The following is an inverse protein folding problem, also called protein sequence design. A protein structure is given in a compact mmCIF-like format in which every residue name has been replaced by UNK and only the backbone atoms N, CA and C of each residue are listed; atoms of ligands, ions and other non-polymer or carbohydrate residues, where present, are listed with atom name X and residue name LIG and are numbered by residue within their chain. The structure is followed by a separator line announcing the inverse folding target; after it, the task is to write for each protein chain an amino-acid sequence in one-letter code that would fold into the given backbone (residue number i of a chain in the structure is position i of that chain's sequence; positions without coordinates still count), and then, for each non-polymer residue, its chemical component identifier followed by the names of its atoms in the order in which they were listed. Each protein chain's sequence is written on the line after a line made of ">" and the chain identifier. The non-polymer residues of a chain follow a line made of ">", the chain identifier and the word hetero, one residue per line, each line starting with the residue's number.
data_IF_356026696458
#
_entry.id   IF_356026696458
#
_cell.length_a   1.000
_cell.length_b   1.000
_cell.length_c   1.000
_cell.angle_alpha   90.00
_cell.angle_beta   90.00
_cell.angle_gamma   90.00
#
_symmetry.space_group_name_H-M   'P 1'
#
loop_
_entity.id
_entity.type
_entity.pdbx_description
1 polymer ?
#
# COMPACT_ATOMS: atom_id res chain seq x y z
N UNK A 1 15.77 -2.54 19.90
CA UNK A 1 16.89 -2.17 19.33
C UNK A 1 18.22 -2.62 18.69
N UNK A 2 18.52 -4.10 19.33
CA UNK A 2 19.09 -4.81 18.70
C UNK A 2 18.69 -5.16 17.25
N UNK A 3 18.10 -5.68 17.11
CA UNK A 3 17.45 -5.80 15.69
C UNK A 3 17.04 -4.86 14.60
N UNK A 4 17.05 -3.31 15.72
CA UNK A 4 16.65 -2.12 14.04
C UNK A 4 18.22 -2.37 13.85
N UNK A 5 19.16 -2.17 14.56
CA UNK A 5 20.96 -2.04 14.32
C UNK A 5 21.32 -3.09 13.55
N UNK A 6 20.87 -4.58 13.24
CA UNK A 6 21.18 -5.30 12.31
C UNK A 6 20.66 -5.06 10.91
N UNK A 7 19.33 -4.58 11.15
CA UNK A 7 18.65 -4.35 9.72
C UNK A 7 18.86 -3.34 8.97
N UNK A 8 19.15 -2.19 10.17
CA UNK A 8 20.41 -0.56 9.57
C UNK A 8 21.50 -1.09 8.12
N UNK A 9 21.64 -2.11 9.32
CA UNK A 9 22.92 -2.16 8.76
C UNK A 9 23.66 -3.38 7.64
N UNK A 10 22.46 -4.38 7.51
CA UNK A 10 21.56 -5.16 6.32
C UNK A 10 21.30 -4.30 5.18
N UNK A 11 21.00 -3.26 5.40
CA UNK A 11 20.22 -2.22 4.62
C UNK A 11 21.66 -1.55 4.10
N UNK A 12 22.11 -1.19 4.73
CA UNK A 12 23.08 -0.30 4.25
C UNK A 12 24.47 -0.66 3.38
N UNK A 13 24.77 -2.37 3.84
CA UNK A 13 25.88 -3.15 3.63
C UNK A 13 25.22 -3.70 1.99
N UNK A 14 23.88 -3.70 1.78
CA UNK A 14 23.40 -4.08 0.65
C UNK A 14 23.26 -3.00 -0.51
N UNK A 15 23.19 -1.79 0.32
CA UNK A 15 23.20 -1.14 -1.15
C UNK A 15 24.74 -0.24 -1.47
N UNK A 16 25.30 -0.85 0.08
CA UNK A 16 27.06 -0.85 -0.46
C UNK A 16 26.90 -1.72 -2.02
N UNK A 17 26.44 -3.07 -1.86
CA UNK A 17 27.25 -3.97 -2.74
C UNK A 17 26.32 -3.68 -4.17
N UNK A 18 24.91 -3.06 -3.83
CA UNK A 18 24.15 -3.01 -4.85
C UNK A 18 25.26 -2.02 -6.06
N UNK A 19 25.94 -0.76 -5.33
CA UNK A 19 26.57 0.01 -5.91
C UNK A 19 27.91 -0.35 -6.73
N UNK A 20 28.40 -1.44 -5.69
CA UNK A 20 29.65 -1.67 -6.48
C UNK A 20 29.30 -2.70 -7.37
N UNK A 21 27.97 -3.72 -7.74
CA UNK A 21 28.42 -4.77 -8.44
C UNK A 21 26.57 -4.67 -9.61
N UNK A 22 26.73 -3.07 -9.50
CA UNK A 22 25.26 -2.67 -10.09
C UNK A 22 25.58 -2.95 -11.52
N UNK A 23 26.69 -2.98 -12.14
CA UNK A 23 26.47 -3.03 -13.57
C UNK A 23 26.98 -4.71 -14.19
N UNK A 24 27.51 -5.40 -13.36
CA UNK A 24 27.69 -6.86 -13.51
C UNK A 24 26.13 -7.57 -13.25
N UNK A 25 25.50 -7.02 -12.11
CA UNK A 25 24.03 -7.57 -11.82
C UNK A 25 22.85 -7.36 -13.31
N UNK A 26 23.40 -5.72 -14.30
CA UNK A 26 22.72 -5.73 -15.03
C UNK A 26 22.90 -6.56 -16.33
N UNK A 27 24.18 -6.95 -16.59
CA UNK A 27 24.54 -7.49 -17.63
C UNK A 27 24.21 -8.77 -18.38
N UNK A 28 24.30 -9.54 -16.35
CA UNK A 28 23.49 -10.57 -16.17
C UNK A 28 22.35 -10.52 -16.52
N UNK A 29 21.39 -10.02 -15.52
CA UNK A 29 20.08 -9.75 -16.14
C UNK A 29 19.76 -9.60 -17.55
N UNK A 30 20.62 -8.70 -18.15
CA UNK A 30 20.08 -8.55 -20.06
C UNK A 30 20.40 -9.52 -20.52
N UNK A 31 20.98 -10.40 -20.32
CA UNK A 31 21.50 -11.86 -20.95
C UNK A 31 20.63 -12.62 -20.62
N UNK A 32 20.25 -13.22 -19.50
CA UNK A 32 19.18 -14.00 -19.17
C UNK A 32 17.62 -13.27 -19.65
N UNK A 33 17.39 -11.94 -19.28
CA UNK A 33 16.12 -11.66 -19.84
C UNK A 33 16.26 -12.36 -21.87
N UNK A 34 16.84 -11.53 -22.62
CA UNK A 34 17.59 -12.18 -23.86
C UNK A 34 16.96 -13.42 -23.92
N UNK A 35 17.82 -14.64 -23.09
CA UNK A 35 17.58 -15.66 -23.53
C UNK A 35 16.20 -16.18 -23.14
N UNK A 36 15.55 -15.54 -22.04
CA UNK A 36 14.50 -16.23 -22.16
C UNK A 36 12.85 -15.54 -22.85
N UNK A 37 12.97 -14.55 -23.59
CA UNK A 37 12.60 -13.99 -24.55
C UNK A 37 12.76 -15.04 -26.00
N UNK A 38 13.84 -15.44 -26.27
CA UNK A 38 14.32 -15.58 -27.35
C UNK A 38 13.69 -17.80 -27.28
N UNK A 39 13.49 -17.84 -26.32
CA UNK A 39 13.36 -19.32 -25.67
C UNK A 39 11.91 -19.66 -25.26
N UNK A 40 11.09 -18.83 -25.46
CA UNK A 40 9.67 -18.95 -25.54
C UNK A 40 9.19 -20.32 -25.51
N UNK A 41 8.16 -20.91 -24.46
CA UNK A 41 6.99 -21.87 -24.94
C UNK A 41 5.48 -21.09 -24.80
N UNK A 42 4.96 -21.59 -25.51
CA UNK A 42 3.16 -21.34 -25.65
C UNK A 42 2.66 -20.93 -24.12
N UNK A 43 2.25 -20.11 -23.77
CA UNK A 43 1.79 -20.03 -22.76
C UNK A 43 2.65 -19.55 -21.23
N UNK A 44 3.56 -19.06 -21.94
CA UNK A 44 4.77 -18.85 -20.86
C UNK A 44 4.78 -17.42 -20.36
N UNK A 45 3.82 -16.24 -21.16
CA UNK A 45 3.63 -15.56 -21.01
C UNK A 45 2.34 -14.96 -20.23
N UNK A 46 1.63 -15.59 -20.30
CA UNK A 46 0.29 -15.49 -19.87
C UNK A 46 0.41 -16.30 -17.88
N UNK A 47 1.17 -17.11 -18.10
CA UNK A 47 1.68 -17.69 -16.72
C UNK A 47 2.41 -16.54 -15.72
N UNK A 48 3.61 -15.96 -15.81
CA UNK A 48 4.12 -14.79 -15.59
C UNK A 48 3.38 -13.53 -15.28
N UNK A 49 2.43 -13.34 -16.46
CA UNK A 49 1.48 -12.48 -16.58
C UNK A 49 0.17 -12.17 -15.23
N UNK A 50 -0.08 -14.11 -14.99
CA UNK A 50 -0.97 -13.99 -13.35
C UNK A 50 -0.14 -13.74 -11.94
N UNK A 51 1.44 -14.02 -12.09
CA UNK A 51 1.87 -13.88 -10.80
C UNK A 51 2.39 -12.17 -10.78
N UNK A 52 2.36 -11.37 -12.04
CA UNK A 52 2.29 -10.15 -11.93
C UNK A 52 1.00 -9.46 -11.54
N UNK A 53 0.32 -9.64 -11.67
CA UNK A 53 -1.46 -9.03 -11.74
C UNK A 53 -2.12 -9.31 -10.34
N UNK A 54 -1.82 -10.67 -10.07
CA UNK A 54 -2.72 -11.10 -8.78
C UNK A 54 -2.40 -10.27 -7.44
N UNK A 55 -1.21 -9.39 -8.12
CA UNK A 55 -0.94 -8.16 -6.72
C UNK A 55 -2.01 -7.50 -6.48
N UNK A 56 -2.95 -7.36 -7.62
CA UNK A 56 -3.68 -6.10 -7.54
C UNK A 56 -5.05 -6.85 -6.96
N UNK A 57 -5.16 -7.98 -6.32
CA UNK A 57 -6.20 -8.43 -5.91
C UNK A 57 -5.89 -8.61 -3.96
N UNK A 58 -4.45 -8.05 -3.61
CA UNK A 58 -4.33 -8.42 -2.30
C UNK A 58 -5.02 -6.70 -1.45
N UNK A 59 -5.02 -5.75 -2.42
CA UNK A 59 -5.70 -4.50 -1.46
C UNK A 59 -7.45 -4.66 -1.22
N UNK A 60 -8.34 -5.75 -2.14
CA UNK A 60 -9.26 -5.81 -2.40
C UNK A 60 -9.36 -7.25 -1.00
N UNK A 61 -8.99 -7.97 -0.56
CA UNK A 61 -8.57 -9.01 0.67
C UNK A 61 -8.49 -7.66 1.88
N UNK A 62 -8.02 -6.62 1.48
CA UNK A 62 -8.21 -6.05 2.60
C UNK A 62 -9.41 -5.02 2.86
N UNK A 63 -9.58 -5.04 2.01
CA UNK A 63 -10.83 -4.13 1.96
C UNK A 63 -12.06 -5.38 2.23
N UNK A 64 -12.61 -6.43 1.83
CA UNK A 64 -13.25 -7.74 2.53
C UNK A 64 -12.80 -7.92 3.98
N UNK A 65 -11.68 -8.04 4.44
CA UNK A 65 -11.56 -8.10 5.41
C UNK A 65 -11.95 -6.87 6.82
N UNK A 66 -12.21 -5.45 5.70
CA UNK A 66 -12.85 -4.73 6.60
C UNK A 66 -14.22 -4.77 6.77
N UNK A 67 -14.50 -5.69 5.83
CA UNK A 67 -15.97 -5.48 5.81
C UNK A 67 -16.94 -6.62 6.56
N UNK A 68 -15.84 -7.80 6.56
CA UNK A 68 -16.17 -8.74 7.08
C UNK A 68 -16.03 -9.58 8.21
N UNK A 69 -14.72 -8.91 8.87
CA UNK A 69 -13.74 -9.39 9.72
C UNK A 69 -13.65 -8.94 11.02
N UNK A 70 -13.77 -8.82 12.21
CA UNK A 70 -13.53 -8.19 13.81
C UNK A 70 -12.33 -7.36 13.55
N UNK A 71 -11.28 -7.97 13.19
CA UNK A 71 -9.91 -7.27 12.94
C UNK A 71 -10.05 -6.09 11.76
N UNK A 72 -11.10 -5.20 11.95
CA UNK A 72 -10.83 -4.00 11.09
C UNK A 72 -10.34 -3.11 11.30
N UNK A 73 -9.70 -2.66 12.34
CA UNK A 73 -8.31 -2.12 12.85
C UNK A 73 -6.85 -2.73 11.57
N UNK A 74 -6.90 -3.69 11.78
CA UNK A 74 -5.76 -4.76 11.28
C UNK A 74 -5.97 -4.36 9.79
N UNK A 75 -7.23 -4.80 9.44
CA UNK A 75 -7.24 -4.42 7.67
C UNK A 75 -7.26 -3.29 7.37
N UNK A 76 -7.70 -1.72 8.02
CA UNK A 76 -6.95 -0.86 7.52
C UNK A 76 -5.62 -0.47 7.65
N UNK A 77 -4.70 -1.10 8.95
CA UNK A 77 -3.54 -1.18 8.98
C UNK A 77 -2.32 -1.82 8.27
N UNK A 78 -3.23 -2.90 7.60
CA UNK A 78 -2.35 -3.82 6.22
C UNK A 78 -2.64 -3.09 5.09
N UNK A 79 -4.08 -2.14 4.58
CA UNK A 79 -4.01 -1.30 3.48
C UNK A 79 -3.01 -0.03 3.15
N UNK A 80 -3.44 0.59 4.70
CA UNK A 80 -2.24 1.48 4.95
C UNK A 80 -0.87 1.04 4.52
N UNK A 81 -0.39 -0.15 5.04
CA UNK A 81 1.11 -0.39 4.77
C UNK A 81 1.49 -0.71 3.14
N UNK A 82 0.46 -1.18 2.70
CA UNK A 82 0.39 -1.51 0.91
C UNK A 82 0.55 0.25 0.41
N UNK A 83 -0.04 0.98 0.90
CA UNK A 83 -0.45 2.81 0.74
C UNK A 83 1.13 3.03 0.36
N UNK A 84 1.60 2.79 1.85
CA UNK A 84 3.21 3.53 2.59
C UNK A 84 3.98 2.93 1.35
N UNK A 85 3.90 1.80 0.86
CA UNK A 85 5.18 1.04 0.62
C UNK A 85 4.80 1.25 -1.17
N UNK A 86 3.87 1.77 -1.64
CA UNK A 86 3.49 2.22 -2.75
C UNK A 86 4.11 3.94 -2.56
N UNK A 87 3.72 4.88 -1.45
CA UNK A 87 4.40 6.08 -1.91
C UNK A 87 6.24 5.65 -1.70
N UNK A 88 6.50 4.82 -0.40
CA UNK A 88 8.03 4.68 -0.64
C UNK A 88 8.51 4.07 -2.04
N UNK A 89 7.65 3.04 -2.64
CA UNK A 89 8.58 2.74 -3.84
C UNK A 89 8.52 4.11 -4.73
N UNK A 90 7.99 4.85 -4.55
CA UNK A 90 7.36 6.18 -5.80
C UNK A 90 8.74 6.86 -5.48
N UNK A 91 8.73 7.60 -4.15
CA UNK A 91 10.05 8.46 -3.27
C UNK A 91 11.42 7.77 -3.74
N UNK A 92 11.66 6.66 -3.48
CA UNK A 92 12.85 6.03 -4.06
C UNK A 92 13.23 5.88 -5.59
N UNK A 93 12.11 6.03 -5.82
CA UNK A 93 12.31 5.98 -7.72
C UNK A 93 12.85 7.07 -8.27
N UNK A 94 12.46 8.16 -7.57
CA UNK A 94 13.02 9.67 -7.59
C UNK A 94 14.40 9.66 -7.29
N UNK A 95 14.78 9.06 -6.12
CA UNK A 95 16.20 9.21 -5.30
C UNK A 95 17.25 8.20 -5.93
N UNK A 96 16.79 6.93 -6.84
CA UNK A 96 17.75 6.45 -7.61
C UNK A 96 17.98 6.67 -9.06
N UNK A 97 16.27 7.29 -9.99
CA UNK A 97 16.68 7.90 -11.12
C UNK A 97 16.50 6.71 -12.50
N UNK A 98 16.97 5.75 -11.97
CA UNK A 98 17.60 4.65 -12.55
C UNK A 98 16.65 3.67 -14.19
N UNK A 99 16.91 4.32 -15.15
CA UNK A 99 16.10 3.76 -16.36
C UNK A 99 16.24 2.02 -16.21
N UNK A 100 14.81 1.49 -16.69
CA UNK A 100 14.55 0.37 -16.95
C UNK A 100 14.95 -0.45 -18.62
N UNK A 101 15.64 -1.69 -17.98
CA UNK A 101 16.18 -2.34 -18.89
C UNK A 101 15.59 -2.00 -20.82
N UNK A 102 14.51 -2.05 -21.00
CA UNK A 102 13.48 -1.83 -21.96
C UNK A 102 14.46 -0.47 -22.67
N UNK A 103 14.62 0.55 -21.94
CA UNK A 103 14.33 2.01 -22.19
C UNK A 103 15.84 1.99 -22.81
N UNK A 104 17.15 1.59 -22.58
CA UNK A 104 18.50 1.17 -23.00
C UNK A 104 18.56 0.18 -24.01
N UNK A 105 18.47 -0.79 -23.72
CA UNK A 105 18.49 -2.22 -24.68
C UNK A 105 17.79 -2.34 -25.68
N UNK A 106 18.24 -1.93 -26.97
CA UNK A 106 17.41 -2.34 -27.90
C UNK A 106 16.42 -3.72 -27.87
N UNK A 107 17.18 -4.46 -27.82
CA UNK A 107 16.70 -5.92 -28.13
C UNK A 107 15.65 -6.28 -27.25
N UNK A 108 15.75 -6.13 -26.03
CA UNK A 108 14.69 -6.44 -24.77
C UNK A 108 13.22 -5.77 -25.39
N UNK A 109 12.34 -6.55 -25.84
CA UNK A 109 11.29 -6.05 -26.11
C UNK A 109 9.80 -6.39 -24.65
N UNK A 110 10.01 -5.51 -24.27
CA UNK A 110 8.70 -4.79 -23.30
C UNK A 110 6.66 -5.58 -22.89
N UNK A 111 6.54 -6.66 -22.16
CA UNK A 111 5.53 -6.93 -21.72
C UNK A 111 4.73 -6.24 -21.31
N UNK A 112 4.97 -5.52 -20.70
CA UNK A 112 4.35 -3.90 -19.35
C UNK A 112 5.13 -2.80 -19.76
N UNK A 113 4.28 -2.03 -20.38
CA UNK A 113 4.87 -0.28 -20.25
C UNK A 113 4.77 0.66 -19.07
N UNK A 114 5.42 0.65 -18.64
CA UNK A 114 6.00 1.12 -17.30
C UNK A 114 6.71 2.45 -17.42
N UNK A 115 6.06 3.73 -17.56
CA UNK A 115 6.44 5.01 -17.88
C UNK A 115 7.45 5.74 -16.63
N UNK A 116 7.65 5.40 -15.75
CA UNK A 116 8.17 5.46 -14.49
C UNK A 116 9.80 4.69 -14.30
N UNK A 117 10.64 5.02 -13.88
CA UNK A 117 11.89 5.03 -13.03
C UNK A 117 11.95 3.04 -12.63
N UNK A 118 13.14 2.70 -13.03
CA UNK A 118 12.66 1.16 -12.95
C UNK A 118 13.55 0.50 -11.48
N UNK A 119 14.22 1.30 -10.96
CA UNK A 119 15.07 1.30 -9.25
C UNK A 119 14.35 2.13 -8.10
N UNK A 120 14.19 1.45 -7.37
CA UNK A 120 13.51 -0.11 -6.58
C UNK A 120 11.98 -0.36 -7.64
N UNK A 121 12.27 -2.26 -7.83
CA UNK A 121 11.02 -2.37 -8.19
C UNK A 121 9.64 -2.60 -7.46
N UNK A 122 8.68 -1.68 -8.03
CA UNK A 122 7.55 -1.59 -7.50
C UNK A 122 6.40 -3.04 -6.72
N UNK A 123 7.02 -3.64 -8.16
CA UNK A 123 6.08 -5.19 -8.05
C UNK A 123 7.21 -5.71 -7.47
N UNK A 124 8.11 -6.02 -6.66
CA UNK A 124 9.19 -6.91 -5.61
C UNK A 124 9.15 -5.71 -4.62
N UNK A 125 8.63 -4.96 -4.25
CA UNK A 125 8.80 -4.25 -2.85
C UNK A 125 7.05 -4.69 -2.78
N UNK A 126 5.99 -4.48 -3.27
CA UNK A 126 4.59 -4.93 -3.26
C UNK A 126 4.63 -6.02 -3.08
N UNK A 127 4.95 -7.41 -3.50
CA UNK A 127 5.06 -8.54 -2.96
C UNK A 127 4.97 -9.02 -2.38
N UNK A 128 6.50 -8.10 -1.66
CA UNK A 128 7.12 -8.47 -0.20
C UNK A 128 5.98 -7.91 0.92
N UNK A 129 5.12 -6.60 0.78
CA UNK A 129 4.67 -6.23 1.63
C UNK A 129 3.30 -6.67 1.75
N UNK A 130 2.71 -7.16 0.59
CA UNK A 130 1.38 -7.25 0.56
C UNK A 130 1.18 -8.91 1.09
N UNK A 131 2.41 -9.89 0.67
CA UNK A 131 2.28 -10.93 0.90
C UNK A 131 2.43 -11.57 2.25
N UNK A 132 3.46 -10.90 2.88
CA UNK A 132 4.27 -11.37 4.39
C UNK A 132 3.45 -10.82 5.62
N UNK A 133 2.62 -9.49 4.90
CA UNK A 133 1.86 -7.88 6.24
C UNK A 133 0.50 -8.77 6.08
N UNK A 134 -0.09 -9.42 5.24
CA UNK A 134 -1.30 -9.94 5.13
C UNK A 134 -1.72 -10.99 6.15
N UNK A 135 -0.95 -12.33 6.38
CA UNK A 135 -1.07 -13.17 7.54
C UNK A 135 -0.77 -12.83 8.87
N UNK A 136 0.42 -11.67 8.38
CA UNK A 136 0.92 -11.36 9.83
C UNK A 136 0.26 -10.35 10.99
N UNK A 137 -0.81 -9.63 10.30
CA UNK A 137 -1.81 -8.40 10.25
C UNK A 137 -3.25 -9.16 10.86
N UNK A 138 -3.48 -9.55 9.65
CA UNK A 138 -5.16 -10.27 9.12
C UNK A 138 -5.37 -11.51 10.08
N UNK A 139 -4.01 -12.08 10.38
CA UNK A 139 -4.40 -13.68 10.92
C UNK A 139 -3.39 -13.85 12.19
N UNK A 140 -2.75 -12.99 13.18
CA UNK A 140 -1.65 -13.25 14.38
C UNK A 140 -1.72 -14.25 14.40
N UNK A 141 -3.07 -14.77 14.86
CA UNK A 141 -3.15 -16.20 15.43
C UNK A 141 -1.98 -17.11 14.72
N UNK A 142 -1.96 -17.50 13.50
CA UNK A 142 -1.14 -18.01 12.96
C UNK A 142 0.36 -18.28 13.54
N UNK A 143 0.41 -17.62 14.36
CA UNK A 143 2.16 -16.94 14.15
C UNK A 143 2.59 -17.16 15.91
N UNK A 144 0.76 -16.77 16.54
CA UNK A 144 1.48 -17.21 17.80
C UNK A 144 1.10 -18.35 18.57
N UNK A 145 2.61 -18.92 19.31
CA UNK A 145 2.51 -19.96 20.01
C UNK A 145 1.82 -19.12 21.14
N UNK A 146 0.70 -20.44 21.29
CA UNK A 146 -0.50 -20.67 22.43
C UNK A 146 -0.94 -21.92 22.68
N UNK A 147 -0.87 -22.42 24.15
CA UNK A 147 -0.96 -23.75 24.00
C UNK A 147 -2.29 -24.40 23.87
N UNK A 148 -3.47 -24.11 23.40
CA UNK A 148 -4.48 -23.99 23.06
C UNK A 148 -4.87 -23.94 21.27
N UNK A 149 -3.17 -23.59 20.80
CA UNK A 149 -3.67 -23.33 19.21
C UNK A 149 -3.72 -24.06 17.72
N UNK A 150 -4.81 -23.77 16.82
CA UNK A 150 -5.40 -24.75 15.85
C UNK A 150 -4.92 -24.98 14.68
N UNK A 151 -3.56 -24.21 14.56
CA UNK A 151 -2.48 -24.54 13.67
C UNK A 151 -1.51 -24.86 13.80
N UNK A 152 -1.13 -26.16 13.33
CA UNK A 152 0.43 -26.94 13.68
C UNK A 152 1.32 -25.97 12.57
N UNK A 153 2.38 -26.68 12.79
CA UNK A 153 3.69 -26.18 12.34
C UNK A 153 3.51 -26.41 11.33
N UNK A 154 3.38 -27.31 10.30
CA UNK A 154 3.34 -27.52 9.07
C UNK A 154 2.16 -26.71 8.21
N UNK A 155 1.11 -26.09 8.59
CA UNK A 155 0.74 -24.89 8.43
C UNK A 155 1.31 -23.77 8.06
N UNK A 156 2.08 -23.24 8.76
CA UNK A 156 3.07 -22.19 9.38
C UNK A 156 4.12 -22.20 7.83
N UNK A 157 4.53 -23.74 7.57
CA UNK A 157 5.92 -23.61 6.93
C UNK A 157 5.22 -23.70 5.79
N UNK A 158 4.04 -24.32 5.37
CA UNK A 158 2.97 -24.20 3.75
C UNK A 158 2.78 -22.89 3.66
N UNK A 159 2.31 -21.86 4.53
CA UNK A 159 1.99 -20.41 4.48
C UNK A 159 3.32 -19.50 3.43
N UNK A 160 4.58 -19.80 4.71
CA UNK A 160 5.55 -19.25 4.46
C UNK A 160 6.06 -19.83 2.78
N UNK A 161 6.31 -20.67 2.66
CA UNK A 161 5.99 -21.14 1.20
C UNK A 161 5.81 -20.67 0.04
N UNK A 162 4.63 -20.94 0.52
CA UNK A 162 3.61 -19.69 -0.77
C UNK A 162 3.97 -18.95 -0.54
N UNK A 163 4.12 -17.93 0.15
CA UNK A 163 3.97 -16.36 0.38
C UNK A 163 5.78 -16.12 -0.23
N UNK A 164 6.94 -16.62 -0.25
CA UNK A 164 7.98 -16.74 -0.19
C UNK A 164 7.87 -17.17 -2.11
N UNK A 165 7.65 -18.43 -2.85
CA UNK A 165 7.45 -18.43 -3.93
C UNK A 165 6.40 -17.39 -4.77
N UNK A 166 5.52 -17.50 -4.38
CA UNK A 166 5.23 -16.12 -5.05
C UNK A 166 5.79 -14.13 -5.52
N UNK A 167 6.40 -13.98 -3.60
CA UNK A 167 7.03 -12.98 -4.24
C UNK A 167 8.14 -13.18 -4.76
N UNK A 168 8.94 -14.15 -4.86
CA UNK A 168 10.12 -14.52 -5.62
C UNK A 168 9.63 -14.57 -7.01
N UNK A 169 8.48 -14.78 -7.65
CA UNK A 169 7.74 -15.93 -8.74
C UNK A 169 7.47 -14.20 -9.59
N UNK A 170 6.69 -13.51 -8.80
CA UNK A 170 6.59 -11.98 -8.76
C UNK A 170 7.63 -11.16 -9.81
N UNK A 171 8.23 -11.09 -8.68
CA UNK A 171 9.61 -10.45 -8.74
C UNK A 171 10.68 -11.33 -10.29
N UNK A 172 10.47 -12.45 -10.66
CA UNK A 172 11.17 -13.35 -11.70
C UNK A 172 10.17 -13.00 -12.93
N UNK A 173 9.02 -12.79 -12.72
CA UNK A 173 8.48 -12.23 -14.35
C UNK A 173 9.01 -11.01 -14.81
N UNK A 174 8.90 -10.15 -13.14
CA UNK A 174 9.38 -8.46 -14.10
C UNK A 174 11.06 -8.80 -14.76
N UNK A 175 12.00 -9.98 -14.85
CA UNK A 175 12.97 -9.91 -15.88
C UNK A 175 12.48 -10.36 -16.88
N UNK A 176 11.53 -11.40 -16.75
CA UNK A 176 11.16 -12.18 -18.09
C UNK A 176 10.26 -11.01 -19.03
N UNK A 177 9.41 -10.02 -18.13
CA UNK A 177 9.09 -9.10 -19.14
C UNK A 177 9.40 -8.05 -19.71
N UNK A 178 11.31 -8.08 -19.13
CA UNK A 178 11.66 -6.99 -19.91
C UNK A 178 11.62 -5.47 -19.40
N UNK A 179 11.24 -5.73 -17.49
CA UNK A 179 10.69 -4.51 -17.63
C UNK A 179 11.97 -3.66 -16.07
N UNK A 180 12.36 -4.68 -15.67
CA UNK A 180 13.27 -4.38 -14.32
C UNK A 180 14.56 -5.26 -14.48
N UNK A 181 15.24 -4.82 -14.25
CA UNK A 181 17.05 -5.73 -14.01
C UNK A 181 16.54 -6.14 -12.38
N UNK A 182 17.91 -7.78 -12.07
CA UNK A 182 17.89 -8.06 -11.01
C UNK A 182 18.47 -7.28 -9.64
N UNK A 183 19.38 -6.47 -9.45
CA UNK A 183 19.63 -5.38 -8.99
C UNK A 183 17.77 -4.67 -8.17
N UNK A 184 17.33 -4.15 -8.84
CA UNK A 184 16.12 -3.14 -9.69
C UNK A 184 14.96 -4.15 -8.33
N UNK A 185 15.05 -5.59 -8.63
CA UNK A 185 13.77 -6.45 -7.90
C UNK A 185 14.57 -6.90 -6.48
N UNK A 186 15.79 -7.36 -6.15
CA UNK A 186 16.51 -7.50 -5.07
C UNK A 186 16.66 -6.25 -4.03
N UNK A 187 17.11 -4.83 -4.66
CA UNK A 187 16.67 -3.90 -3.80
C UNK A 187 15.16 -3.43 -3.07
N UNK A 188 13.93 -3.89 -4.48
CA UNK A 188 12.97 -3.99 -3.73
C UNK A 188 12.51 -4.54 -2.61
N UNK A 189 12.86 -5.63 -2.65
CA UNK A 189 12.66 -6.58 -1.59
C UNK A 189 13.50 -6.37 -0.38
N UNK A 190 14.87 -5.77 -0.04
CA UNK A 190 15.67 -5.41 1.12
C UNK A 190 14.85 -4.29 1.26
N UNK A 191 14.39 -3.84 0.53
CA UNK A 191 13.98 -2.21 1.73
C UNK A 191 12.78 -2.83 1.78
N UNK A 192 11.79 -3.07 1.37
CA UNK A 192 10.18 -3.44 2.19
C UNK A 192 10.69 -4.44 2.84
N UNK A 193 11.40 -5.51 2.98
CA UNK A 193 11.76 -6.29 4.08
C UNK A 193 12.40 -5.65 5.71
N UNK A 194 12.97 -4.77 5.27
CA UNK A 194 13.53 -3.63 6.07
C UNK A 194 12.23 -2.65 6.53
N UNK A 195 11.57 -2.24 5.60
CA UNK A 195 10.24 -1.32 6.40
C UNK A 195 8.97 -2.18 7.22
N UNK A 196 9.30 -3.69 6.40
CA UNK A 196 8.11 -4.62 7.42
C UNK A 196 8.67 -5.03 8.38
N UNK A 197 9.77 -5.32 8.88
CA UNK A 197 10.55 -5.54 9.92
C UNK A 197 10.36 -4.75 11.27
N UNK A 198 10.51 -3.38 10.80
CA UNK A 198 10.96 -2.26 11.69
C UNK A 198 9.00 -2.16 12.03
N UNK A 199 8.23 -2.20 11.01
CA UNK A 199 6.91 -2.03 11.29
C UNK A 199 6.45 -2.76 12.37
N UNK A 200 6.44 -4.29 12.31
CA UNK A 200 5.85 -5.19 12.98
C UNK A 200 6.33 -5.08 14.12
N UNK A 201 7.71 -4.86 14.41
CA UNK A 201 8.61 -5.30 15.49
C UNK A 201 8.51 -4.00 16.41
N UNK A 202 8.65 -2.80 15.98
CA UNK A 202 8.50 -1.23 16.82
C UNK A 202 7.39 -0.92 17.20
N UNK A 203 6.32 -0.43 15.62
CA UNK A 203 5.44 0.54 15.40
C UNK A 203 4.02 -0.53 15.02
N UNK A 204 3.92 -1.46 14.73
CA UNK A 204 2.39 -2.04 14.52
C UNK A 204 1.67 -2.04 15.99
N UNK A 205 1.97 -2.82 17.48
CA UNK A 205 1.36 -3.50 17.93
C UNK A 205 1.09 -1.87 18.82
N UNK A 206 2.35 -0.53 18.72
CA UNK A 206 1.82 0.60 19.82
C UNK A 206 0.95 1.45 18.91
N UNK A 207 0.68 1.07 17.75
CA UNK A 207 -0.35 2.09 16.68
C UNK A 207 -1.94 1.11 17.22
N UNK A 208 -1.34 -0.03 17.07
CA UNK A 208 -2.89 -0.55 17.12
C UNK A 208 -3.34 -0.71 18.72
N UNK A 209 -2.30 -0.98 20.05
CA UNK A 209 -3.02 -0.72 21.16
C UNK A 209 -3.54 1.05 21.26
N UNK A 210 -2.85 2.11 20.73
CA UNK A 210 -2.82 3.32 20.56
C UNK A 210 -4.36 3.92 20.30
N UNK A 211 -4.57 3.38 18.52
CA UNK A 211 -6.01 3.55 18.46
C UNK A 211 -6.81 2.96 19.07
N UNK A 212 -6.81 1.64 19.66
CA UNK A 212 -7.42 1.01 20.12
C UNK A 212 -8.49 1.88 21.42
N UNK A 213 -7.47 1.87 22.02
CA UNK A 213 -7.44 3.13 23.44
C UNK A 213 -8.00 4.23 22.87
N UNK A 214 -8.15 5.10 21.85
CA UNK A 214 -8.56 5.90 21.23
C UNK A 214 -10.07 5.68 20.69
N UNK A 215 -10.14 4.81 20.80
CA UNK A 215 -11.73 3.90 20.22
C UNK A 215 -12.55 3.41 21.02
N UNK A 216 -12.37 3.61 22.44
CA UNK A 216 -13.45 3.26 23.58
C UNK A 216 -14.31 4.03 24.41
N UNK A 217 -14.98 3.13 24.64
CA UNK A 217 -16.35 4.38 25.47
C UNK A 217 -15.67 5.38 26.39
N UNK A 218 -15.46 6.81 26.41
CA UNK A 218 -15.19 7.68 27.38
C UNK A 218 -14.03 8.59 26.68
N UNK A 219 -13.43 7.76 26.21
CA UNK A 219 -12.14 8.43 25.67
C UNK A 219 -12.24 9.58 24.58
N UNK A 220 -11.12 10.79 24.77
CA UNK A 220 -11.45 11.79 23.92
C UNK A 220 -10.92 11.77 22.35
N UNK A 221 -10.67 10.37 22.15
CA UNK A 221 -10.48 10.31 20.39
C UNK A 221 -8.83 10.32 20.23
N UNK A 222 -8.19 10.41 19.48
CA UNK A 222 -7.14 10.78 18.91
C UNK A 222 -6.41 12.54 19.07
N UNK A 223 -5.39 12.54 19.61
CA UNK A 223 -4.62 13.81 19.97
C UNK A 223 -4.79 14.51 19.00
N UNK A 224 -4.70 15.80 19.34
CA UNK A 224 -4.60 17.01 18.11
C UNK A 224 -2.65 17.09 18.01
N UNK A 225 -1.95 16.58 18.79
CA UNK A 225 -0.75 16.27 18.77
C UNK A 225 -0.07 15.35 18.03
N UNK A 226 -0.60 14.11 18.03
CA UNK A 226 -0.67 13.29 16.65
C UNK A 226 -0.90 13.55 15.59
N UNK A 227 -1.91 14.11 15.26
CA UNK A 227 -2.25 14.71 13.78
C UNK A 227 -1.42 15.70 13.60
N UNK A 228 -0.95 16.39 14.34
CA UNK A 228 0.54 17.47 13.77
C UNK A 228 1.41 16.86 13.62
N UNK A 229 1.65 15.72 13.99
CA UNK A 229 3.08 14.66 14.61
C UNK A 229 3.48 14.25 13.01
N UNK A 230 2.23 13.60 12.51
CA UNK A 230 1.54 13.14 10.98
C UNK A 230 1.54 14.07 9.77
N UNK A 231 0.57 15.03 10.33
CA UNK A 231 1.01 15.95 9.00
C UNK A 231 2.24 16.45 9.09
N UNK A 232 2.94 16.95 9.79
CA UNK A 232 4.32 17.24 10.07
C UNK A 232 5.34 16.31 9.06
N UNK A 233 5.47 14.81 9.37
CA UNK A 233 5.60 13.88 9.03
C UNK A 233 5.66 13.89 7.07
N UNK A 234 4.29 13.71 6.84
CA UNK A 234 3.02 14.18 5.59
C UNK A 234 4.11 15.24 4.44
N UNK A 235 4.02 16.51 5.02
CA UNK A 235 4.46 17.75 4.93
C UNK A 235 5.97 17.15 4.41
N UNK A 236 6.97 16.91 5.19
CA UNK A 236 8.32 17.05 5.02
C UNK A 236 8.51 15.69 4.13
N UNK A 237 7.66 14.62 3.77
CA UNK A 237 8.28 13.88 2.61
C UNK A 237 7.53 14.79 1.21
N UNK A 238 6.34 15.39 1.66
CA UNK A 238 6.31 15.77 0.45
C UNK A 238 7.47 16.96 0.07
N UNK A 239 8.27 17.69 0.59
CA UNK A 239 9.00 18.83 0.59
C UNK A 239 10.64 18.26 0.33
N UNK A 240 10.64 16.84 0.42
CA UNK A 240 11.61 15.89 0.14
C UNK A 240 11.38 15.73 -1.09
N UNK A 241 10.34 15.25 -1.29
CA UNK A 241 10.04 14.49 -2.62
C UNK A 241 9.85 15.58 -3.79
N UNK A 242 9.66 17.24 -3.36
CA UNK A 242 9.67 17.98 -4.40
C UNK A 242 11.36 18.11 -4.78
N UNK A 243 12.03 18.40 -3.25
CA UNK A 243 13.29 18.20 -3.83
C UNK A 243 14.18 17.63 -4.86
N UNK A 244 13.57 15.98 -4.37
CA UNK A 244 14.13 15.16 -5.88
C UNK A 244 13.07 15.16 -7.06
N UNK A 245 11.72 15.41 -7.50
CA UNK A 245 11.55 16.15 -8.50
C UNK A 245 12.38 16.97 -9.31
N UNK A 246 12.79 18.11 -8.53
CA UNK A 246 13.67 19.10 -9.47
C UNK A 246 15.11 18.56 -9.40
N UNK A 247 15.48 18.32 -8.55
CA UNK A 247 17.11 17.88 -9.10
C UNK A 247 17.04 16.56 -9.64
N UNK A 248 15.96 15.67 -10.11
CA UNK A 248 15.95 14.71 -11.43
C UNK A 248 15.41 15.60 -12.68
N UNK A 249 14.62 16.95 -12.44
CA UNK A 249 14.37 17.41 -13.55
C UNK A 249 15.95 18.47 -14.65
N UNK A 250 16.30 19.09 -13.39
CA UNK A 250 17.57 20.02 -13.50
C UNK A 250 18.45 19.45 -13.52
N UNK A 251 19.61 18.78 -12.91
CA UNK A 251 20.65 17.82 -12.19
C UNK A 251 20.75 16.45 -12.44
N UNK A 252 20.38 15.44 -12.41
CA UNK A 252 20.22 14.75 -12.42
C UNK A 252 20.02 13.55 -13.97
N UNK A 253 19.36 14.19 -14.75
CA UNK A 253 18.56 13.70 -15.85
C UNK A 253 19.14 14.59 -17.09
N UNK A 254 19.98 14.39 -18.18
CA UNK A 254 19.79 15.29 -18.85
C UNK A 254 19.14 15.46 -20.49
N UNK A 255 18.74 16.31 -20.64
CA UNK A 255 17.76 16.30 -21.68
C UNK A 255 17.69 15.15 -22.88
N UNK A 256 18.81 14.86 -23.26
CA UNK A 256 18.87 13.75 -24.64
C UNK A 256 18.48 12.29 -23.98
N UNK A 257 19.34 11.85 -22.69
CA UNK A 257 18.84 10.74 -21.58
C UNK A 257 17.01 10.64 -21.61
N UNK A 258 16.77 11.32 -21.18
CA UNK A 258 15.13 11.76 -21.05
C UNK A 258 14.59 11.41 -22.91
N UNK A 259 15.42 12.12 -23.32
CA UNK A 259 14.65 11.80 -24.93
C UNK A 259 14.71 10.31 -25.19
N UNK A 260 15.75 10.15 -25.39
CA UNK A 260 15.95 8.47 -25.53
C UNK A 260 14.98 7.42 -24.91
N UNK A 261 15.17 7.63 -23.52
CA UNK A 261 13.76 6.76 -22.97
C UNK A 261 12.31 7.16 -23.44
N UNK A 262 12.01 8.23 -23.36
CA UNK A 262 10.85 8.36 -23.72
C UNK A 262 10.43 7.84 -25.20
N UNK A 263 11.45 7.82 -26.16
CA UNK A 263 11.27 7.65 -27.81
C UNK A 263 11.53 5.97 -27.74
N UNK A 264 12.14 5.68 -26.50
CA UNK A 264 12.07 3.92 -26.66
C UNK A 264 10.83 3.65 -25.75
N UNK A 265 10.38 4.19 -25.03
CA UNK A 265 8.57 3.76 -24.63
C UNK A 265 7.73 4.06 -25.73
N UNK A 266 7.70 5.27 -26.64
CA UNK A 266 7.21 5.32 -27.84
C UNK A 266 6.66 4.04 -28.54
N UNK A 267 8.33 3.96 -28.99
CA UNK A 267 8.37 2.48 -29.82
C UNK A 267 8.08 1.56 -29.62
N UNK A 268 8.41 0.86 -28.72
CA UNK A 268 8.47 -0.49 -28.27
C UNK A 268 6.65 -0.55 -27.46
N UNK A 269 6.09 0.61 -27.09
CA UNK A 269 4.93 0.04 -25.78
C UNK A 269 3.91 0.10 -26.98
N UNK A 270 3.07 -1.05 -27.02
CA UNK A 270 1.65 -1.05 -27.86
C UNK A 270 1.04 0.27 -27.35
N UNK A 271 0.26 0.91 -28.40
CA UNK A 271 -0.98 1.89 -28.25
C UNK A 271 -0.47 2.98 -27.77
N UNK A 272 1.21 3.22 -28.03
CA UNK A 272 1.21 4.84 -27.47
C UNK A 272 0.86 6.02 -28.61
N UNK A 273 -0.15 6.67 -28.57
CA UNK A 273 -0.34 7.77 -29.75
C UNK A 273 0.52 8.94 -29.53
N UNK A 274 1.01 9.19 -28.73
CA UNK A 274 1.72 10.51 -28.36
C UNK A 274 3.44 10.19 -27.55
N UNK A 275 4.14 11.08 -28.12
CA UNK A 275 5.73 10.95 -27.54
C UNK A 275 5.28 11.90 -26.01
N UNK A 276 6.01 11.04 -25.35
CA UNK A 276 5.92 12.21 -23.93
C UNK A 276 7.45 12.95 -23.95
N UNK A 277 7.33 14.08 -23.06
CA UNK A 277 8.50 15.23 -22.87
C UNK A 277 9.00 15.06 -21.41
N UNK A 278 9.69 14.89 -20.47
CA UNK A 278 10.18 15.14 -19.11
C UNK A 278 9.61 15.66 -18.34
N UNK A 279 8.79 16.77 -19.10
CA UNK A 279 7.91 17.14 -18.32
C UNK A 279 6.43 17.13 -18.09
N UNK A 280 6.07 15.50 -19.01
CA UNK A 280 4.94 14.86 -18.99
C UNK A 280 4.05 14.65 -17.85
N UNK A 281 3.14 14.53 -17.03
CA UNK A 281 2.78 14.45 -16.04
C UNK A 281 3.06 12.95 -15.85
N UNK A 282 2.51 11.89 -16.53
CA UNK A 282 2.33 10.75 -16.46
C UNK A 282 4.12 9.93 -16.58
N UNK A 283 5.16 10.46 -16.96
CA UNK A 283 6.14 9.72 -17.01
C UNK A 283 7.53 10.55 -15.86
N UNK A 284 8.37 9.29 -16.16
CA UNK A 284 9.80 9.28 -15.07
C UNK A 284 9.30 9.78 -13.63
N UNK A 285 10.14 11.23 -13.38
CA UNK A 285 10.16 11.52 -11.93
C UNK A 285 8.68 12.32 -11.76
N UNK A 286 7.84 12.79 -12.43
CA UNK A 286 6.57 13.26 -12.49
C UNK A 286 5.49 12.38 -11.75
N UNK A 287 5.21 11.31 -12.51
CA UNK A 287 4.92 9.83 -12.27
C UNK A 287 5.24 9.64 -10.73
N UNK A 288 6.72 9.30 -10.24
CA UNK A 288 7.12 8.89 -9.40
C UNK A 288 6.92 9.89 -8.24
N UNK A 289 7.16 11.12 -8.17
CA UNK A 289 6.28 12.50 -7.79
C UNK A 289 5.11 11.95 -6.89
N UNK A 290 4.23 12.18 -7.80
CA UNK A 290 2.75 12.58 -7.95
C UNK A 290 2.68 11.18 -7.29
N UNK A 291 2.87 9.85 -7.22
CA UNK A 291 2.40 8.70 -6.42
C UNK A 291 3.18 8.42 -4.93
N UNK A 292 4.07 9.09 -4.32
CA UNK A 292 4.79 9.44 -3.74
C UNK A 292 3.36 9.98 -2.29
N UNK A 293 2.81 10.96 -3.18
CA UNK A 293 2.06 11.68 -2.14
C UNK A 293 0.68 11.34 -1.47
N UNK A 294 0.71 9.61 -2.01
CA UNK A 294 -0.43 8.85 -1.34
C UNK A 294 -0.13 8.70 0.10
N UNK A 295 1.06 9.27 0.71
CA UNK A 295 1.51 9.43 2.42
C UNK A 295 0.29 9.95 2.69
N UNK A 296 -0.91 11.05 1.84
CA UNK A 296 -1.46 11.55 2.74
C UNK A 296 -2.65 11.48 2.78
N UNK A 297 -3.13 10.07 3.07
CA UNK A 297 -4.46 9.44 3.50
C UNK A 297 -3.67 9.00 4.94
N UNK A 298 -2.89 8.94 5.52
CA UNK A 298 -2.62 8.97 6.96
C UNK A 298 -3.04 9.77 7.47
N UNK A 299 -3.18 11.03 7.30
CA UNK A 299 -3.33 11.95 7.83
C UNK A 299 -4.61 12.22 7.81
N UNK A 300 -5.28 12.31 6.48
CA UNK A 300 -6.46 12.75 6.19
C UNK A 300 -7.61 11.21 7.43
N UNK A 301 -6.75 9.90 7.67
CA UNK A 301 -7.66 9.11 8.17
C UNK A 301 -7.78 9.53 9.51
N UNK A 302 -6.84 9.68 10.39
CA UNK A 302 -6.61 10.04 11.95
C UNK A 302 -7.56 11.35 12.13
N UNK A 303 -7.39 12.60 11.01
CA UNK A 303 -8.44 13.39 11.11
C UNK A 303 -10.12 13.06 11.35
N UNK A 304 -9.81 11.63 10.21
CA UNK A 304 -11.13 11.13 10.30
C UNK A 304 -11.82 10.64 11.05
N UNK A 305 -11.04 9.58 12.21
CA UNK A 305 -11.32 9.10 13.34
C UNK A 305 -11.76 10.92 14.69
N UNK A 306 -10.78 11.10 14.25
CA UNK A 306 -11.07 12.70 15.00
C UNK A 306 -12.72 12.76 14.99
N UNK A 307 -12.79 13.46 13.67
CA UNK A 307 -13.93 13.87 13.33
C UNK A 307 -15.44 13.06 13.78
N UNK A 308 -15.38 11.74 13.30
CA UNK A 308 -16.01 10.76 13.57
C UNK A 308 -16.71 10.75 14.61
N UNK A 309 -15.76 10.92 15.81
CA UNK A 309 -16.14 10.29 17.39
C UNK A 309 -16.60 8.94 17.39
N UNK A 310 -16.75 8.51 17.07
CA UNK A 310 -17.37 6.85 16.66
C UNK A 310 -16.57 6.13 17.77
N UNK A 311 -16.70 4.75 18.13
CA UNK A 311 -16.27 3.92 18.75
C UNK A 311 -15.92 2.65 18.13
N UNK A 312 -14.58 1.60 18.57
CA UNK A 312 -14.69 0.73 17.97
C UNK A 312 -14.94 -0.49 19.47
N UNK A 313 -15.86 -1.72 18.79
CA UNK A 313 -16.03 -2.94 20.02
C UNK A 313 -15.37 -4.03 19.21
N UNK A 314 -14.18 -4.24 18.62
CA UNK A 314 -13.69 -5.18 17.87
C UNK A 314 -14.61 -6.73 18.63
N UNK A 315 -14.84 -7.04 19.77
CA UNK A 315 -15.20 -8.23 19.97
C UNK A 315 -17.20 -8.60 19.52
N UNK A 316 -17.45 -7.35 19.51
CA UNK A 316 -18.44 -7.64 19.39
C UNK A 316 -19.43 -7.69 17.65
N UNK A 317 -18.41 -7.30 17.17
CA UNK A 317 -18.83 -7.38 15.20
C UNK A 317 -19.41 -8.44 15.00
N UNK A 318 -18.33 -9.64 14.86
CA UNK A 318 -19.40 -11.16 14.35
C UNK A 318 -20.40 -11.71 15.21
N UNK A 319 -20.77 -10.91 16.47
CA UNK A 319 -21.98 -12.06 16.85
C UNK A 319 -22.82 -10.94 16.13
N UNK A 320 -22.76 -9.78 15.94
CA UNK A 320 -23.83 -8.99 15.89
C UNK A 320 -24.39 -8.99 14.00
N UNK A 321 -22.96 -9.15 13.30
CA UNK A 321 -22.94 -8.76 11.94
C UNK A 321 -24.00 -10.43 10.99
N UNK A 322 -23.31 -11.55 12.24
CA UNK A 322 -24.44 -13.12 11.67
C UNK A 322 -25.81 -12.34 12.02
N UNK A 323 -26.62 -11.75 13.27
CA UNK A 323 -27.77 -11.17 12.97
C UNK A 323 -28.34 -10.66 12.16
N UNK A 324 -27.74 -9.85 11.02
CA UNK A 324 -27.71 -9.11 9.84
C UNK A 324 -28.29 -10.18 8.74
N UNK A 325 -29.65 -10.17 7.90
CA UNK A 325 -30.31 -10.19 6.90
C UNK A 325 -28.98 -10.17 5.87
N UNK A 326 -29.38 -10.86 4.96
CA UNK A 326 -28.25 -11.07 3.66
C UNK A 326 -28.29 -9.95 2.56
N UNK A 327 -29.15 -9.28 2.67
CA UNK A 327 -29.59 -8.47 1.80
C UNK A 327 -29.03 -7.34 2.80
N UNK A 328 -29.01 -6.80 4.01
CA UNK A 328 -28.20 -5.61 4.78
C UNK A 328 -27.06 -5.79 4.62
N UNK A 329 -26.20 -7.10 4.39
CA UNK A 329 -25.09 -7.59 4.18
C UNK A 329 -24.51 -7.06 3.03
N UNK A 330 -24.98 -7.35 2.21
CA UNK A 330 -24.91 -6.75 0.85
C UNK A 330 -25.02 -5.25 0.15
N UNK A 331 -25.91 -5.09 1.19
CA UNK A 331 -25.99 -3.22 0.93
C UNK A 331 -24.60 -2.58 1.87
N UNK A 332 -24.52 -3.19 2.82
CA UNK A 332 -22.59 -2.85 3.40
C UNK A 332 -21.63 -2.71 2.36
N UNK A 333 -21.82 -3.59 1.36
CA UNK A 333 -20.63 -3.92 0.81
C UNK A 333 -20.89 -2.84 -0.56
N UNK A 334 -22.09 -2.66 -1.31
CA UNK A 334 -22.60 -1.80 -2.20
C UNK A 334 -21.92 -0.50 -2.09
N UNK A 335 -22.73 0.27 -0.51
CA UNK A 335 -22.35 1.59 0.13
C UNK A 335 -20.95 1.67 0.00
N UNK A 336 -20.09 0.84 0.10
CA UNK A 336 -18.30 0.77 0.31
C UNK A 336 -17.88 0.68 -1.19
N UNK A 337 -18.06 0.25 -1.86
CA UNK A 337 -18.10 0.38 -3.54
C UNK A 337 -18.68 1.47 -4.50
N UNK A 338 -19.81 2.13 -3.91
CA UNK A 338 -20.37 3.35 -4.43
C UNK A 338 -19.31 4.59 -4.15
N UNK A 339 -19.23 4.59 -2.64
CA UNK A 339 -18.39 5.26 -2.14
C UNK A 339 -16.72 5.61 -2.80
N UNK A 340 -16.38 4.46 -2.84
CA UNK A 340 -15.11 3.81 -3.41
C UNK A 340 -15.10 4.65 -4.99
N UNK A 341 -16.20 4.61 -5.73
CA UNK A 341 -16.32 4.75 -6.83
C UNK A 341 -16.52 6.03 -6.85
N UNK A 342 -16.61 6.78 -6.20
CA UNK A 342 -16.92 8.54 -6.36
C UNK A 342 -15.54 8.91 -6.75
N UNK A 343 -14.45 8.17 -6.16
CA UNK A 343 -13.04 8.81 -6.71
C UNK A 343 -12.96 8.65 -7.80
N UNK A 344 -13.33 7.81 -8.81
CA UNK A 344 -13.39 7.43 -10.31
C UNK A 344 -12.79 8.81 -10.79
N UNK A 345 -13.80 9.58 -11.21
CA UNK A 345 -14.13 10.74 -11.88
C UNK A 345 -12.52 11.38 -11.51
N UNK A 346 -12.33 11.60 -10.29
CA UNK A 346 -10.90 12.87 -10.10
C UNK A 346 -9.85 12.00 -10.61
N UNK A 347 -9.65 10.44 -10.94
CA UNK A 347 -8.23 9.85 -11.91
C UNK A 347 -8.57 10.35 -13.27
N UNK A 348 -9.95 10.20 -13.78
CA UNK A 348 -9.75 10.77 -14.96
C UNK A 348 -9.93 12.35 -15.43
N UNK A 349 -9.53 12.69 -14.47
CA UNK A 349 -9.04 14.14 -14.74
C UNK A 349 -7.65 14.35 -15.14
N UNK A 350 -7.42 15.13 -16.36
CA UNK A 350 -6.01 15.12 -17.11
C UNK A 350 -5.73 16.69 -16.58
N UNK A 351 -4.03 16.81 -16.29
CA UNK A 351 -3.53 17.65 -16.22
C UNK A 351 -2.48 18.10 -16.79
N UNK A 352 -2.04 18.93 -17.13
CA UNK A 352 -1.09 19.59 -18.12
C UNK A 352 0.36 19.74 -17.21
N UNK A 353 0.34 19.66 -15.66
CA UNK A 353 1.32 20.16 -14.88
C UNK A 353 1.24 18.90 -13.88
N UNK A 354 2.80 18.70 -13.43
CA UNK A 354 2.69 17.60 -12.57
C UNK A 354 2.35 18.12 -11.13
N UNK A 355 2.23 19.35 -10.85
CA UNK A 355 2.06 20.30 -9.67
C UNK A 355 0.76 20.07 -9.26
N UNK A 356 -0.08 19.99 -10.53
CA UNK A 356 -1.68 20.36 -10.57
C UNK A 356 -2.24 18.65 -10.55
N UNK A 357 -1.54 17.93 -11.09
CA UNK A 357 -1.74 16.68 -10.88
C UNK A 357 -2.07 16.85 -9.31
N UNK A 358 -0.47 16.87 -8.19
CA UNK A 358 0.07 16.18 -7.47
C UNK A 358 -1.23 17.10 -6.40
N UNK A 359 -1.33 18.16 -6.35
CA UNK A 359 -2.04 18.50 -5.33
C UNK A 359 -3.54 18.78 -5.95
N UNK A 360 -4.39 18.69 -6.99
CA UNK A 360 -5.11 18.63 -7.49
C UNK A 360 -6.33 17.00 -7.59
N UNK A 361 -5.28 16.35 -7.40
CA UNK A 361 -5.43 14.98 -7.69
C UNK A 361 -5.39 14.34 -6.74
N UNK A 362 -4.07 13.94 -6.57
CA UNK A 362 -3.39 12.51 -5.72
C UNK A 362 -3.76 13.13 -3.86
N UNK A 363 -3.41 14.50 -3.79
CA UNK A 363 -3.75 14.75 -2.22
C UNK A 363 -5.41 14.72 -2.30
N UNK A 364 -6.14 15.45 -2.91
CA UNK A 364 -7.10 15.46 -2.48
C UNK A 364 -8.30 14.10 -2.38
N UNK A 365 -7.69 13.10 -3.55
CA UNK A 365 -8.57 11.21 -3.23
C UNK A 365 -7.97 11.23 -2.25
N UNK A 366 -6.29 11.47 -1.96
CA UNK A 366 -6.02 10.55 -0.40
C UNK A 366 -6.93 11.18 0.40
N UNK A 367 -7.37 12.36 0.32
CA UNK A 367 -8.15 13.17 1.84
C UNK A 367 -9.53 12.54 1.66
N UNK A 368 -9.82 12.83 0.71
CA UNK A 368 -11.51 12.59 0.20
C UNK A 368 -11.45 10.99 0.59
N UNK A 369 -10.50 9.56 0.36
CA UNK A 369 -10.75 8.19 0.18
C UNK A 369 -10.31 7.79 1.78
N UNK A 370 -9.42 9.00 2.80
CA UNK A 370 -9.55 8.34 4.22
C UNK A 370 -10.98 8.69 5.49
N UNK A 371 -11.59 10.10 4.61
CA UNK A 371 -12.46 10.17 5.24
C UNK A 371 -13.26 9.50 4.75
N UNK A 372 -13.98 9.04 3.47
CA UNK A 372 -15.12 8.11 3.06
C UNK A 372 -15.08 7.38 4.26
N UNK A 373 -13.96 6.71 4.52
CA UNK A 373 -13.28 5.10 5.22
C UNK A 373 -13.96 5.58 6.60
N UNK A 374 -13.34 6.28 7.27
CA UNK A 374 -13.62 7.35 8.57
C UNK A 374 -15.65 7.78 8.73
N UNK A 375 -15.80 8.62 8.34
CA UNK A 375 -16.69 9.66 8.77
C UNK A 375 -17.88 9.10 7.35
N UNK A 376 -17.77 8.86 6.32
CA UNK A 376 -19.05 9.15 5.43
C UNK A 376 -19.52 7.36 5.85
N UNK A 377 -18.68 6.38 5.62
CA UNK A 377 -19.04 5.21 5.50
C UNK A 377 -19.96 4.64 6.60
N UNK A 378 -19.49 5.36 7.76
CA UNK A 378 -20.05 5.12 9.41
C UNK A 378 -21.17 5.79 9.78
N UNK A 379 -21.22 6.88 9.29
CA UNK A 379 -22.72 7.42 9.10
C UNK A 379 -23.96 6.94 8.20
N UNK A 380 -23.45 6.59 7.05
CA UNK A 380 -24.35 6.38 6.14
C UNK A 380 -24.59 4.76 6.53
N UNK A 381 -24.05 4.03 7.41
CA UNK A 381 -24.33 2.67 8.05
C UNK A 381 -25.63 3.44 9.14
N UNK A 382 -25.24 3.84 9.85
CA UNK A 382 -25.51 4.47 11.07
C UNK A 382 -27.38 5.11 10.32
N UNK A 383 -26.97 5.66 9.34
CA UNK A 383 -28.42 6.27 8.88
C UNK A 383 -29.64 5.66 8.44
N UNK A 384 -28.74 4.86 7.60
CA UNK A 384 -29.75 3.55 6.96
C UNK A 384 -30.26 2.27 8.53
N UNK A 385 -29.57 2.28 9.14
CA UNK A 385 -30.03 1.58 10.31
C UNK A 385 -29.51 -0.10 10.12
N UNK A 386 -28.56 -0.19 9.60
CA UNK A 386 -27.49 -1.12 9.91
C UNK A 386 -26.29 -1.22 9.65
N UNK A 387 -26.25 -0.21 10.73
CA UNK A 387 -24.60 -0.47 11.58
C UNK A 387 -25.19 -1.41 12.72
N UNK A 388 -24.11 -2.05 13.04
CA UNK A 388 -23.88 -3.02 14.38
C UNK A 388 -22.93 -2.69 15.01
N UNK A 389 -23.48 -3.57 16.55
CA UNK A 389 -22.18 -2.99 17.42
C UNK A 389 -20.53 -3.81 17.44
N UNK A 390 -19.62 -3.00 17.12
CA UNK A 390 -18.50 -3.84 16.61
C UNK A 390 -18.10 -3.10 15.51
N UNK A 391 -18.55 -2.56 14.85
CA UNK A 391 -18.49 -1.64 13.28
C UNK A 391 -17.36 -0.41 13.44
N UNK A 392 -16.22 -0.17 12.86
CA UNK A 392 -15.56 0.94 12.79
C UNK A 392 -16.07 2.16 13.07
N UNK A 393 -15.77 3.26 14.01
CA UNK A 393 -16.42 3.62 14.33
C UNK A 393 -17.68 4.16 14.41
N UNK A 394 -18.69 3.32 15.16
CA UNK A 394 -19.99 3.19 15.63
C UNK A 394 -20.17 4.00 15.89
N UNK A 395 -21.61 5.19 15.58
CA UNK A 395 -22.07 6.32 16.17
C UNK A 395 -22.98 5.52 17.34
N UNK A 396 -22.53 5.79 18.50
CA UNK A 396 -23.58 6.06 19.83
C UNK A 396 -24.21 7.41 20.09
N UNK A 397 -25.48 7.87 19.44
CA UNK A 397 -26.04 8.50 20.11
C UNK A 397 -26.58 8.22 21.46
N UNK A 398 -26.18 8.92 22.25
CA UNK A 398 -26.88 8.93 23.92
C UNK A 398 -28.13 9.68 23.88
N UNK A 399 -29.42 8.25 23.43
CA UNK A 399 -30.65 9.07 23.46
C UNK A 399 -30.33 9.74 25.01
N UNK A 400 -31.02 10.82 25.01
CA UNK A 400 -31.15 11.90 26.13
C UNK A 400 -31.38 11.17 27.58
N UNK A 401 -30.73 11.23 28.34
CA UNK A 401 -30.68 11.58 29.75
C UNK A 401 -31.93 10.46 30.29
N UNK A 402 -31.32 9.18 30.65
CA UNK A 402 -32.03 8.79 31.36
C UNK A 402 -32.62 9.30 32.41
N UNK A 403 -33.51 9.65 33.00
CA UNK A 403 -34.44 10.02 33.92
C UNK A 403 -33.58 10.26 35.11
N UNK A 404 -33.11 11.21 35.42
CA UNK A 404 -32.18 11.50 36.97
C UNK A 404 -32.38 10.00 37.66
N UNK A 405 -31.63 9.24 37.94
CA UNK A 405 -32.30 8.04 38.52
C UNK A 405 -31.81 6.90 38.73
N UNK A 406 -31.70 6.54 37.45
CA UNK A 406 -31.12 4.99 37.07
C UNK A 406 -29.54 4.56 36.54
N UNK A 407 -28.63 4.81 37.79
CA UNK A 407 -27.34 3.62 37.49
C UNK A 407 -27.70 2.71 36.97
N UNK A 408 -26.82 2.83 35.57
CA UNK A 408 -26.57 1.37 35.18
C UNK A 408 -25.24 0.65 36.02
N UNK A 409 -25.71 -0.18 36.99
CA UNK A 409 -24.46 -0.67 37.30
C UNK A 409 -24.63 -1.77 35.76
N UNK A 410 -23.44 -1.87 35.52
CA UNK A 410 -22.48 -2.49 34.76
C UNK A 410 -22.53 -4.17 35.59
N UNK A 411 -23.46 -4.96 35.29
CA UNK A 411 -23.06 -6.33 35.97
C UNK A 411 -22.27 -6.97 35.31
N UNK A 412 -20.80 -6.69 35.54
CA UNK A 412 -19.44 -7.79 35.00
C UNK A 412 -19.39 -8.89 35.71
N UNK A 413 -20.56 -9.83 35.14
CA UNK A 413 -20.68 -11.63 35.55
C UNK A 413 -19.63 -11.89 34.98
N UNK A 414 -19.12 -12.55 35.90
CA UNK A 414 -18.04 -13.29 36.00
C UNK A 414 -18.85 -14.78 36.06
N UNK A 415 -18.97 -15.21 34.68
CA UNK A 415 -18.89 -16.69 34.49
C UNK A 415 -17.73 -17.25 33.53
#
# INVERSE_FOLDING_TARGET
>A
MKLFIIATIALFLYIAIDLIFNQEMWDANTSLTLYLQQNQFPGEKDMFLVFSYSLFLLPSIAGIAFLVLDNKLGALLYGWMILFSAASNSFLKNLYHQARPYFIVQEIEPYECNKEFGKPSGHAMSSSAMCFLLPCILFPAIWKDQPNYKYPLYIRVIVIFIITFWTFMTGFSRVFMGVHSFGQIILGWVYQAYISIIYMIYIHDKIMTYLTECLQMGHKGISIRVIQIIGLIAFSWTCVAIIFLELNRYVFISPAEATLWMTAVYEKCENQTTLYTIDSPLVLQNICFSMSLYIWIMVSFVIGIKLSKGIYLENQFRYHYKSLYLWQKTLRIFILIILIALLIPFFLIEFNSVYAQAFGQIIPVSILGGLIITVVYSKILYYLKISVPGDFLQIIYYEQSAPDGMSFELQAKSS
#
